data_IF_834927036637
#
_entry.id   IF_834927036637
#
_cell.length_a   1.000
_cell.length_b   1.000
_cell.length_c   1.000
_cell.angle_alpha   90.00
_cell.angle_beta   90.00
_cell.angle_gamma   90.00
#
_symmetry.space_group_name_H-M   'P 1'
#
loop_
_entity.id
_entity.type
_entity.pdbx_description
1 polymer ?
#
# COMPACT_ATOMS: atom_id res chain seq x y z
N UNK A 1 -5.02 -16.75 -4.59
CA UNK A 1 -5.63 -15.14 -3.79
C UNK A 1 -3.74 -14.82 -4.84
N UNK A 2 -4.42 -13.48 -5.52
CA UNK A 2 -3.37 -12.81 -6.03
C UNK A 2 -4.25 -11.76 -7.17
N UNK A 3 -3.32 -11.09 -8.28
CA UNK A 3 -3.75 -10.00 -9.19
C UNK A 3 -5.29 -11.14 -9.61
N UNK A 4 -5.00 -11.52 -10.45
CA UNK A 4 -6.57 -12.55 -11.36
C UNK A 4 -7.27 -12.57 -10.55
N UNK A 5 -6.89 -13.25 -9.03
CA UNK A 5 -8.09 -13.29 -8.07
C UNK A 5 -9.20 -12.17 -7.77
N UNK A 6 -8.15 -11.53 -7.29
CA UNK A 6 -8.96 -9.71 -6.79
C UNK A 6 -9.48 -9.36 -8.55
N UNK A 7 -9.13 -9.37 -9.23
CA UNK A 7 -9.98 -8.99 -10.45
C UNK A 7 -11.33 -9.68 -10.72
N UNK A 8 -11.22 -11.29 -10.57
CA UNK A 8 -12.52 -11.96 -10.68
C UNK A 8 -13.56 -11.56 -10.04
N UNK A 9 -13.07 -11.00 -8.64
CA UNK A 9 -14.28 -10.85 -7.92
C UNK A 9 -15.15 -8.97 -8.17
N UNK A 10 -14.23 -8.83 -9.24
CA UNK A 10 -14.89 -7.72 -9.47
C UNK A 10 -15.97 -7.89 -10.76
N UNK A 11 -16.64 -9.11 -10.91
CA UNK A 11 -17.11 -9.21 -12.39
C UNK A 11 -17.15 -8.93 -13.73
N UNK A 12 -15.35 -8.92 -14.08
CA UNK A 12 -15.07 -8.97 -15.43
C UNK A 12 -15.49 -10.35 -15.85
N UNK A 13 -15.87 -10.22 -17.08
CA UNK A 13 -15.86 -11.35 -18.06
C UNK A 13 -14.95 -12.54 -18.37
N UNK A 14 -14.87 -13.91 -18.42
CA UNK A 14 -13.96 -14.52 -18.19
C UNK A 14 -13.32 -14.17 -19.33
N UNK A 15 -13.73 -14.06 -21.02
CA UNK A 15 -12.68 -13.83 -22.01
C UNK A 15 -11.38 -12.26 -21.53
N UNK A 16 -12.06 -11.38 -20.96
CA UNK A 16 -10.98 -10.60 -20.55
C UNK A 16 -9.70 -11.00 -19.42
N UNK A 17 -10.52 -11.76 -18.66
CA UNK A 17 -9.70 -12.23 -17.37
C UNK A 17 -8.53 -13.59 -18.14
N UNK A 18 -8.91 -14.16 -19.22
CA UNK A 18 -8.32 -15.03 -19.84
C UNK A 18 -6.89 -14.42 -20.48
N UNK A 19 -7.58 -13.51 -21.20
CA UNK A 19 -6.78 -12.28 -21.79
C UNK A 19 -5.33 -11.55 -20.81
N UNK A 20 -6.43 -11.06 -19.52
CA UNK A 20 -5.05 -10.48 -18.84
C UNK A 20 -3.73 -11.50 -18.28
N UNK A 21 -4.61 -13.00 -17.66
CA UNK A 21 -3.95 -13.61 -17.32
C UNK A 21 -2.64 -14.49 -18.13
N UNK A 22 -3.60 -14.60 -20.00
CA UNK A 22 -1.92 -14.70 -20.90
C UNK A 22 -1.22 -13.91 -20.99
N UNK A 23 -1.47 -12.15 -20.73
CA UNK A 23 -0.43 -11.21 -20.55
C UNK A 23 0.44 -11.16 -19.59
N UNK A 24 0.18 -11.63 -18.73
CA UNK A 24 1.19 -11.87 -16.90
C UNK A 24 2.08 -12.80 -17.12
N UNK A 25 1.47 -13.83 -18.25
CA UNK A 25 2.08 -15.65 -18.18
C UNK A 25 3.39 -15.72 -19.01
N UNK A 26 4.40 -16.48 -18.57
CA UNK A 26 6.08 -16.79 -19.32
C UNK A 26 6.58 -15.30 -19.92
N UNK A 27 6.39 -14.35 -18.98
CA UNK A 27 7.14 -13.20 -19.48
C UNK A 27 8.44 -13.25 -19.22
N UNK A 28 9.57 -12.92 -20.38
CA UNK A 28 10.97 -12.79 -20.14
C UNK A 28 11.30 -11.35 -20.27
N UNK A 29 12.41 -11.06 -19.61
CA UNK A 29 13.46 -10.01 -19.86
C UNK A 29 14.27 -9.70 -19.97
N UNK A 30 15.13 -9.07 -20.38
CA UNK A 30 17.05 -9.04 -20.22
C UNK A 30 17.38 -7.61 -20.09
N UNK A 31 18.46 -7.37 -19.55
CA UNK A 31 18.98 -5.96 -19.47
C UNK A 31 20.13 -5.33 -20.02
N UNK A 32 20.21 -4.38 -20.74
CA UNK A 32 21.28 -3.62 -21.89
C UNK A 32 21.31 -2.44 -21.24
N UNK A 33 22.83 -2.21 -20.95
CA UNK A 33 23.64 -1.63 -20.63
C UNK A 33 24.83 -1.42 -21.13
N UNK A 34 25.40 0.08 -21.95
CA UNK A 34 26.17 0.52 -23.05
C UNK A 34 26.47 -0.72 -23.91
N UNK A 35 25.43 -1.15 -24.32
CA UNK A 35 25.27 -2.18 -25.90
C UNK A 35 25.72 -3.48 -25.17
N UNK A 36 26.15 -3.99 -23.99
CA UNK A 36 25.81 -5.00 -23.42
C UNK A 36 24.71 -5.56 -22.66
N UNK A 37 24.17 -6.87 -23.31
CA UNK A 37 23.08 -7.34 -23.04
C UNK A 37 23.17 -8.73 -21.76
N UNK A 38 22.53 -8.40 -20.61
CA UNK A 38 22.22 -9.98 -20.10
C UNK A 38 21.68 -11.53 -20.42
N UNK A 39 22.08 -12.16 -19.97
CA UNK A 39 20.95 -13.04 -20.36
C UNK A 39 19.69 -13.04 -20.47
N UNK A 40 18.44 -13.74 -20.73
CA UNK A 40 17.24 -13.94 -21.08
C UNK A 40 16.53 -14.36 -19.49
N UNK A 41 15.93 -13.78 -18.66
CA UNK A 41 15.25 -14.01 -17.23
C UNK A 41 13.68 -14.15 -17.17
N UNK A 42 12.93 -15.17 -17.05
CA UNK A 42 11.62 -15.58 -16.32
C UNK A 42 11.39 -14.11 -15.57
N UNK A 43 10.14 -13.04 -15.69
CA UNK A 43 9.34 -12.46 -14.38
C UNK A 43 8.09 -13.28 -14.33
N UNK A 44 8.36 -13.27 -12.77
CA UNK A 44 6.65 -14.06 -12.09
C UNK A 44 5.95 -13.32 -11.51
N UNK A 45 6.93 -11.55 -11.06
CA UNK A 45 6.01 -10.97 -10.73
C UNK A 45 5.97 -9.71 -11.10
N UNK A 46 5.12 -8.86 -10.58
CA UNK A 46 4.78 -7.00 -11.57
C UNK A 46 3.93 -7.22 -13.08
N UNK A 47 4.00 -6.06 -13.52
CA UNK A 47 3.24 -5.98 -14.89
C UNK A 47 4.33 -5.33 -15.65
N UNK A 48 4.50 -5.72 -16.96
CA UNK A 48 4.93 -4.93 -18.01
C UNK A 48 5.48 -3.45 -17.95
N UNK A 49 6.42 -2.92 -17.67
CA UNK A 49 7.00 -1.59 -17.56
C UNK A 49 6.61 -1.19 -19.11
N UNK A 50 5.98 0.24 -19.15
CA UNK A 50 5.86 0.51 -20.40
C UNK A 50 4.85 0.28 -20.67
N UNK A 51 3.91 -0.47 -20.63
CA UNK A 51 2.34 -0.80 -20.62
C UNK A 51 1.34 0.20 -20.33
N UNK A 52 0.37 0.67 -21.25
CA UNK A 52 -0.73 1.23 -21.21
C UNK A 52 -1.87 0.45 -20.11
N UNK A 53 -1.47 -1.05 -20.05
CA UNK A 53 -2.20 -1.61 -19.10
C UNK A 53 -2.05 -1.82 -17.49
N UNK A 54 -0.64 -1.68 -17.55
CA UNK A 54 0.06 -2.11 -15.90
C UNK A 54 -0.54 -1.11 -14.89
N UNK A 55 -0.63 0.39 -15.30
CA UNK A 55 -1.32 1.38 -14.52
C UNK A 55 -2.88 1.11 -14.17
N UNK A 56 -3.59 0.82 -15.08
CA UNK A 56 -4.93 0.32 -14.85
C UNK A 56 -5.13 -1.38 -13.90
N UNK A 57 -4.24 -1.72 -14.06
CA UNK A 57 -4.49 -2.94 -13.79
C UNK A 57 -4.26 -2.43 -12.55
N UNK A 58 -2.67 -1.96 -11.69
CA UNK A 58 -2.59 -1.45 -10.33
C UNK A 58 -3.79 -0.87 -10.20
N UNK A 59 -4.41 0.25 -10.58
CA UNK A 59 -5.66 1.17 -9.93
C UNK A 59 -6.52 -0.63 -9.43
N UNK A 60 -7.27 -1.12 -10.22
CA UNK A 60 -8.02 -2.07 -10.28
C UNK A 60 -7.64 -3.30 -9.21
N UNK A 61 -6.52 -3.91 -8.88
CA UNK A 61 -5.92 -4.62 -8.16
C UNK A 61 -5.75 -3.85 -6.54
N UNK A 62 -6.03 -2.76 -6.55
CA UNK A 62 -6.37 -2.27 -5.03
C UNK A 62 -7.53 -1.02 -5.01
N UNK A 63 -8.35 -1.80 -6.07
CA UNK A 63 -9.80 -0.83 -5.17
C UNK A 63 -10.00 -0.35 -4.09
N UNK A 64 -10.22 -1.88 -3.96
CA UNK A 64 -10.96 -2.39 -2.16
C UNK A 64 -9.48 -2.31 -0.85
N UNK A 65 -8.70 -0.58 -1.36
CA UNK A 65 -7.72 -0.65 -0.46
C UNK A 65 -8.59 0.23 0.19
N UNK A 66 -9.13 1.33 0.22
CA UNK A 66 -9.97 1.96 1.21
C UNK A 66 -10.55 1.51 1.96
N UNK A 67 -11.50 0.58 1.44
CA UNK A 67 -12.49 -0.23 2.37
C UNK A 67 -11.88 -0.66 3.44
N UNK A 68 -10.18 -1.70 3.08
CA UNK A 68 -9.71 -2.32 4.42
C UNK A 68 -9.31 -1.70 5.14
N UNK A 69 -8.76 -0.23 5.26
CA UNK A 69 -8.27 0.96 5.98
C UNK A 69 -9.76 1.51 6.86
N UNK A 70 -9.91 0.82 7.93
CA UNK A 70 -11.24 1.58 8.36
C UNK A 70 -10.65 2.91 9.26
N UNK A 71 -11.33 3.42 9.91
CA UNK A 71 -11.16 4.96 10.91
C UNK A 71 -9.95 5.70 10.57
N UNK A 72 -9.36 6.06 9.03
CA UNK A 72 -9.17 6.98 8.74
C UNK A 72 -9.15 7.64 7.72
N UNK A 73 -8.98 8.85 7.01
CA UNK A 73 -8.69 9.42 5.92
C UNK A 73 -7.77 9.19 5.02
N UNK A 74 -7.93 8.28 4.46
CA UNK A 74 -6.80 7.67 3.66
C UNK A 74 -6.93 8.32 1.81
N UNK A 75 -5.78 8.91 1.56
CA UNK A 75 -5.57 9.61 -0.17
C UNK A 75 -4.20 8.64 -0.28
N UNK A 76 -4.85 7.78 -1.60
CA UNK A 76 -3.96 6.96 -2.61
C UNK A 76 -3.77 7.66 -3.80
N UNK A 77 -2.15 7.59 -4.08
CA UNK A 77 -1.75 8.24 -5.58
C UNK A 77 -1.04 7.26 -6.39
N UNK A 78 -0.95 6.14 -7.11
CA UNK A 78 -0.68 5.08 -7.31
C UNK A 78 0.18 4.36 -6.11
N UNK A 79 1.16 3.85 -5.70
CA UNK A 79 2.15 3.00 -4.49
C UNK A 79 1.73 4.13 -3.43
N UNK A 80 1.50 5.38 -3.58
CA UNK A 80 1.96 6.23 -2.37
C UNK A 80 0.49 6.21 -1.87
N UNK A 81 0.78 6.36 -0.45
CA UNK A 81 -0.59 6.46 0.35
C UNK A 81 -0.22 7.45 1.62
N UNK A 82 -0.80 8.42 1.56
CA UNK A 82 -1.27 9.89 2.65
C UNK A 82 -2.30 9.19 3.32
N UNK A 83 -2.28 9.03 4.68
CA UNK A 83 -3.06 9.39 5.95
C UNK A 83 -3.07 10.08 6.89
N UNK A 84 -4.45 10.54 7.08
CA UNK A 84 -4.89 11.41 7.78
C UNK A 84 -5.66 11.21 9.31
N UNK A 85 -5.19 11.32 10.21
CA UNK A 85 -5.60 11.25 11.66
C UNK A 85 -5.92 12.37 12.79
N UNK A 86 -7.06 12.71 12.43
CA UNK A 86 -7.53 14.16 12.86
C UNK A 86 -8.51 13.77 14.53
N UNK A 87 -8.87 14.30 15.31
CA UNK A 87 -9.19 14.27 16.62
C UNK A 87 -10.47 15.42 16.58
N UNK A 88 -11.77 15.76 17.31
CA UNK A 88 -12.63 16.41 17.68
C UNK A 88 -11.82 17.35 18.72
N UNK A 89 -12.30 18.93 18.46
CA UNK A 89 -11.94 19.82 19.24
C UNK A 89 -13.23 19.98 20.65
N UNK A 90 -12.35 20.53 21.41
CA UNK A 90 -13.15 20.22 22.96
C UNK A 90 -12.90 19.17 23.69
N UNK A 91 -12.31 18.11 23.49
CA UNK A 91 -11.73 16.81 24.23
C UNK A 91 -10.22 17.29 24.83
N UNK A 92 -9.95 17.38 26.38
CA UNK A 92 -8.84 16.86 27.12
C UNK A 92 -7.76 16.63 26.07
N UNK A 93 -6.72 17.31 26.23
CA UNK A 93 -5.60 16.74 25.26
C UNK A 93 -4.74 15.67 25.63
N UNK A 94 -5.35 15.06 26.96
CA UNK A 94 -4.70 13.67 27.00
C UNK A 94 -5.38 12.57 26.55
N UNK A 95 -6.32 12.54 26.40
CA UNK A 95 -7.49 11.93 25.97
C UNK A 95 -7.33 11.65 23.85
N UNK A 96 -7.31 12.30 23.64
CA UNK A 96 -6.82 12.47 22.15
C UNK A 96 -5.40 12.06 22.00
N UNK A 97 -4.63 12.18 22.78
CA UNK A 97 -3.44 11.50 22.04
C UNK A 97 -3.67 10.30 22.54
N UNK A 98 -4.09 9.67 23.32
CA UNK A 98 -4.50 8.35 23.47
C UNK A 98 -5.66 7.60 22.44
N UNK A 99 -6.47 8.25 22.34
CA UNK A 99 -7.23 7.93 20.97
C UNK A 99 -6.62 7.64 19.65
N UNK A 100 -6.11 9.05 19.41
CA UNK A 100 -5.12 9.00 18.17
C UNK A 100 -4.19 7.86 18.12
N UNK A 101 -3.27 7.76 19.17
CA UNK A 101 -2.50 6.60 19.59
C UNK A 101 -3.04 4.97 19.11
N UNK A 102 -4.39 4.89 19.66
CA UNK A 102 -5.18 3.51 19.61
C UNK A 102 -5.63 3.49 17.60
N UNK A 103 -5.89 4.43 17.15
CA UNK A 103 -6.33 4.59 15.73
C UNK A 103 -5.27 4.55 15.42
N UNK A 104 -4.14 5.05 15.34
CA UNK A 104 -3.17 4.67 13.82
C UNK A 104 -2.44 3.26 14.15
N UNK A 105 -2.20 2.68 15.39
CA UNK A 105 -1.60 1.54 15.99
C UNK A 105 -3.12 0.64 15.27
N UNK A 106 -4.53 0.48 15.24
CA UNK A 106 -5.02 0.20 14.58
C UNK A 106 -5.26 -0.19 12.88
N UNK A 107 -4.62 0.80 11.82
CA UNK A 107 -4.68 1.45 11.38
C UNK A 107 -3.62 1.05 10.44
N UNK A 108 -2.14 0.93 11.38
CA UNK A 108 -1.28 -0.10 10.66
C UNK A 108 -1.14 -1.72 11.26
N UNK A 109 -1.77 -1.89 12.01
CA UNK A 109 -2.02 -3.74 11.82
C UNK A 109 -2.79 -3.73 10.53
N UNK A 110 -3.91 -3.02 10.14
CA UNK A 110 -4.13 -3.24 9.19
C UNK A 110 -3.78 -3.32 7.75
N UNK A 111 -3.15 -2.11 7.88
CA UNK A 111 -2.00 -2.04 6.40
C UNK A 111 -0.90 -3.17 6.32
N UNK A 112 -0.58 -3.47 7.83
CA UNK A 112 0.56 -4.70 7.55
C UNK A 112 -0.21 -5.99 7.47
N UNK A 113 -1.42 -6.32 7.61
CA UNK A 113 -1.95 -7.30 7.01
C UNK A 113 -2.53 -7.21 5.20
N UNK A 114 -3.10 -6.36 5.31
CA UNK A 114 -3.16 -6.36 3.76
C UNK A 114 -2.30 -6.24 3.31
N UNK A 115 -0.75 -5.71 3.26
CA UNK A 115 0.29 -5.43 3.05
C UNK A 115 0.83 -7.26 2.59
N UNK A 116 0.74 -7.98 4.08
CA UNK A 116 0.81 -9.65 3.48
C UNK A 116 -0.30 -10.09 2.45
N UNK A 117 -1.22 -10.19 2.90
CA UNK A 117 -2.58 -10.52 1.62
C UNK A 117 -2.21 -10.33 0.36
N UNK A 118 -1.60 -9.29 -0.25
CA UNK A 118 -1.12 -8.90 -1.15
C UNK A 118 -0.27 -8.88 -1.81
N UNK A 119 0.59 -9.60 -1.63
CA UNK A 119 2.13 -9.68 -1.43
C UNK A 119 3.05 -8.24 -1.93
N UNK A 120 2.67 -6.87 -1.04
CA UNK A 120 2.81 -5.82 -1.60
C UNK A 120 3.76 -5.30 -0.07
N UNK A 121 4.74 -5.28 0.09
CA UNK A 121 5.77 -4.96 0.95
C UNK A 121 5.72 -3.49 1.48
N UNK A 122 5.53 -3.11 2.25
CA UNK A 122 6.18 -1.75 2.74
C UNK A 122 6.93 -1.26 2.84
N UNK A 123 7.30 -0.10 2.51
CA UNK A 123 9.00 0.42 2.79
C UNK A 123 8.48 1.83 4.03
N UNK A 124 8.92 0.79 4.81
CA UNK A 124 9.13 1.29 6.16
C UNK A 124 9.93 2.27 6.68
N UNK A 125 11.57 2.74 5.55
CA UNK A 125 12.17 3.94 5.64
C UNK A 125 11.53 5.00 4.78
N UNK A 126 10.95 4.62 3.77
CA UNK A 126 10.32 6.05 3.45
C UNK A 126 8.74 6.37 4.23
N UNK A 127 8.30 5.48 4.64
CA UNK A 127 7.26 5.84 5.46
C UNK A 127 7.68 6.54 6.43
N UNK A 128 7.07 7.78 6.68
CA UNK A 128 7.12 8.93 7.87
C UNK A 128 5.99 9.37 8.61
N UNK A 129 5.81 9.22 9.95
CA UNK A 129 4.66 10.34 10.37
C UNK A 129 4.62 11.79 10.54
N UNK A 130 3.91 12.15 10.53
CA UNK A 130 4.14 13.84 10.43
C UNK A 130 2.92 14.47 11.91
N UNK A 131 3.35 14.67 12.87
CA UNK A 131 2.34 15.29 14.10
C UNK A 131 1.91 16.86 14.06
N UNK A 132 1.09 17.12 14.11
CA UNK A 132 0.54 18.29 14.17
C UNK A 132 0.13 19.31 15.47
N UNK A 133 0.09 19.97 16.06
CA UNK A 133 -0.57 20.11 17.78
C UNK A 133 -0.87 22.02 17.98
N UNK A 134 -1.99 21.77 18.05
CA UNK A 134 -2.18 23.17 18.55
C UNK A 134 -1.65 23.59 19.51
N UNK A 135 -1.17 22.87 20.51
CA UNK A 135 -0.90 23.40 21.82
C UNK A 135 1.01 23.02 22.27
N UNK A 136 1.32 23.61 23.15
CA UNK A 136 3.08 23.44 23.14
C UNK A 136 3.37 22.47 23.90
N UNK A 137 2.66 21.40 23.72
CA UNK A 137 2.65 19.65 24.01
C UNK A 137 3.49 19.01 22.72
N UNK A 138 4.67 18.07 23.39
CA UNK A 138 5.30 16.97 22.40
C UNK A 138 4.47 15.79 22.61
N UNK A 139 3.36 15.93 21.77
CA UNK A 139 2.85 14.22 22.08
C UNK A 139 3.73 13.02 22.04
N UNK A 140 4.62 12.66 22.59
CA UNK A 140 5.18 11.26 22.81
C UNK A 140 4.25 9.81 21.84
N UNK A 141 3.96 9.89 21.05
CA UNK A 141 3.29 8.27 20.12
C UNK A 141 4.35 7.14 20.38
N UNK A 142 3.90 6.46 20.85
CA UNK A 142 4.82 5.02 21.00
C UNK A 142 3.89 4.30 19.62
N UNK A 143 4.18 4.44 18.85
CA UNK A 143 3.84 4.31 16.82
C UNK A 143 5.02 3.84 16.13
N UNK A 144 4.65 1.96 15.88
CA UNK A 144 5.97 1.30 15.33
C UNK A 144 5.22 0.34 14.21
N UNK A 145 6.00 0.02 13.27
CA UNK A 145 5.59 -1.33 12.34
C UNK A 145 6.11 -2.60 13.03
N UNK A 146 5.14 -3.22 13.38
CA UNK A 146 5.50 -5.18 13.89
C UNK A 146 6.62 -5.38 12.99
N UNK A 147 6.72 -5.19 11.84
CA UNK A 147 7.90 -5.60 11.02
C UNK A 147 9.60 -5.39 10.71
N UNK A 148 9.35 -4.31 11.42
CA UNK A 148 10.21 -3.65 11.48
C UNK A 148 10.72 -2.75 12.80
N UNK A 149 11.77 -2.78 14.04
CA UNK A 149 11.71 -1.83 14.76
C UNK A 149 12.38 -0.26 14.88
N UNK A 150 11.28 0.23 13.86
CA UNK A 150 11.45 1.58 13.45
C UNK A 150 10.32 2.15 13.96
N UNK A 151 10.88 3.43 15.05
CA UNK A 151 9.71 4.10 15.70
C UNK A 151 9.28 4.99 14.61
N UNK A 152 7.86 5.94 14.53
CA UNK A 152 7.42 6.66 13.80
C UNK A 152 7.80 7.60 14.06
N UNK A 153 8.87 8.59 14.02
CA UNK A 153 9.23 10.14 14.11
C UNK A 153 8.90 10.83 13.34
#
# INVERSE_FOLDING_TARGET
AGCIGKIRCLGIPPAYLNWIYAWLLDRRSFIEINETRSRWFNIDKGCPQGSVLSPTLFITYNCDFGSSLASCTSHLFADDLAVIVADQLGIKYSYQCLDLEKRIKIFIDHLEYYSYLTDQPINTNKTQALFTARAIGHPKFDIHFNSGSKELG
#
